data_IF_842309305979
#
_entry.id   IF_842309305979
#
_cell.length_a   1.000
_cell.length_b   1.000
_cell.length_c   1.000
_cell.angle_alpha   90.00
_cell.angle_beta   90.00
_cell.angle_gamma   90.00
#
_symmetry.space_group_name_H-M   'P 1'
#
loop_
_entity.id
_entity.type
_entity.pdbx_description
1 polymer ?
#
# COMPACT_ATOMS: atom_id res chain seq x y z
N UNK A 1 -13.38 12.57 -38.32
CA UNK A 1 -13.30 13.71 -37.93
C UNK A 1 -12.59 13.32 -36.46
N UNK A 2 -11.60 14.20 -36.79
CA UNK A 2 -10.02 13.82 -35.41
C UNK A 2 -10.89 14.19 -34.23
N UNK A 3 -9.23 13.93 -33.22
CA UNK A 3 -9.75 14.24 -32.06
C UNK A 3 -9.39 16.15 -31.99
N UNK A 4 -10.51 16.60 -31.18
CA UNK A 4 -10.65 18.16 -31.33
C UNK A 4 -10.14 18.85 -29.99
N UNK A 5 -9.54 17.96 -28.98
CA UNK A 5 -8.77 18.54 -28.06
C UNK A 5 -7.79 17.75 -27.22
N UNK A 6 -6.51 18.42 -26.98
CA UNK A 6 -5.96 17.44 -25.86
C UNK A 6 -5.40 18.67 -24.88
N UNK A 7 -5.96 18.84 -23.74
CA UNK A 7 -5.61 19.69 -22.56
C UNK A 7 -4.81 18.92 -21.30
N UNK A 8 -4.00 19.65 -21.00
CA UNK A 8 -3.19 18.77 -19.54
C UNK A 8 -2.93 17.56 -19.99
N UNK A 9 -2.49 16.97 -20.32
CA UNK A 9 -2.28 15.66 -20.03
C UNK A 9 -3.04 14.47 -19.68
N UNK A 10 -4.19 14.86 -19.87
CA UNK A 10 -5.48 13.90 -19.77
C UNK A 10 -5.95 13.69 -21.06
N UNK A 11 -5.79 12.65 -22.04
CA UNK A 11 -5.71 11.81 -22.88
C UNK A 11 -8.09 12.06 -23.09
N UNK A 12 -8.98 12.81 -23.44
CA UNK A 12 -10.10 12.45 -23.53
C UNK A 12 -10.21 11.95 -24.76
N UNK A 13 -10.82 10.57 -24.73
CA UNK A 13 -10.70 9.62 -25.88
C UNK A 13 -12.73 10.06 -26.30
N UNK A 14 -13.45 11.11 -27.27
CA UNK A 14 -14.58 11.13 -27.47
C UNK A 14 -14.82 9.90 -28.61
N UNK A 15 -15.80 9.30 -28.31
CA UNK A 15 -16.00 8.43 -29.04
C UNK A 15 -17.40 8.69 -30.01
N UNK A 16 -17.30 8.71 -31.57
CA UNK A 16 -18.14 9.20 -32.80
C UNK A 16 -18.82 8.43 -32.32
N UNK A 17 -20.54 8.60 -32.50
CA UNK A 17 -22.00 8.05 -32.62
C UNK A 17 -21.60 7.40 -33.62
N UNK A 18 -22.30 6.06 -33.08
CA UNK A 18 -23.12 5.15 -34.03
C UNK A 18 -23.55 6.00 -35.63
N UNK A 19 -23.94 6.18 -35.41
CA UNK A 19 -24.29 7.41 -36.85
C UNK A 19 -23.11 7.50 -37.73
N UNK A 20 -21.74 8.08 -37.21
CA UNK A 20 -20.41 8.66 -38.10
C UNK A 20 -20.27 7.44 -38.51
N UNK A 21 -20.40 6.06 -37.82
CA UNK A 21 -20.25 5.08 -38.62
C UNK A 21 -20.83 4.16 -40.22
N UNK A 22 -22.01 5.03 -40.69
CA UNK A 22 -23.06 4.39 -41.54
C UNK A 22 -22.28 4.77 -42.75
N UNK A 23 -22.09 3.54 -42.96
CA UNK A 23 -21.32 3.55 -44.58
C UNK A 23 -19.78 2.88 -44.57
N UNK A 24 -19.83 2.84 -43.74
CA UNK A 24 -17.91 2.20 -43.26
C UNK A 24 -18.15 0.58 -43.60
N UNK A 25 -17.73 0.36 -45.06
CA UNK A 25 -17.68 -1.24 -45.54
C UNK A 25 -16.58 -1.71 -44.63
N UNK A 26 -16.36 -2.14 -43.19
CA UNK A 26 -15.24 -2.86 -42.69
C UNK A 26 -15.56 -3.46 -41.16
N UNK A 27 -15.51 -4.45 -41.15
CA UNK A 27 -15.20 -5.42 -39.95
C UNK A 27 -15.24 -4.04 -38.38
N UNK A 28 -16.60 -3.97 -37.58
CA UNK A 28 -16.63 -2.73 -36.93
C UNK A 28 -15.37 -2.97 -35.67
N UNK A 29 -14.53 -2.57 -35.13
CA UNK A 29 -13.42 -2.65 -33.92
C UNK A 29 -14.57 -3.15 -33.14
N UNK A 30 -14.19 -4.35 -32.44
CA UNK A 30 -15.34 -5.08 -31.60
C UNK A 30 -16.52 -6.15 -31.79
N UNK A 31 -16.20 -6.52 -33.48
CA UNK A 31 -16.96 -7.40 -33.77
C UNK A 31 -16.16 -8.96 -34.17
N UNK A 32 -14.26 -9.14 -33.72
CA UNK A 32 -13.72 -9.99 -33.56
C UNK A 32 -14.09 -10.31 -32.29
N UNK A 33 -15.02 -11.48 -32.32
CA UNK A 33 -15.17 -12.29 -30.55
C UNK A 33 -13.86 -12.32 -29.81
N UNK A 34 -13.42 -11.34 -29.73
CA UNK A 34 -12.40 -11.02 -28.29
C UNK A 34 -13.19 -11.43 -26.95
N UNK A 35 -13.67 -12.31 -26.50
CA UNK A 35 -13.39 -12.19 -25.07
C UNK A 35 -13.13 -11.13 -24.31
N UNK A 36 -13.46 -10.25 -23.82
CA UNK A 36 -12.81 -9.36 -23.02
C UNK A 36 -12.08 -9.94 -22.31
N UNK A 37 -10.73 -9.50 -22.22
CA UNK A 37 -9.35 -10.12 -21.83
C UNK A 37 -9.89 -10.92 -20.29
N UNK A 38 -10.03 -11.74 -20.04
CA UNK A 38 -10.16 -12.06 -18.83
C UNK A 38 -8.86 -11.83 -18.10
N UNK A 39 -9.10 -10.75 -17.03
CA UNK A 39 -8.35 -10.08 -15.98
C UNK A 39 -6.92 -10.96 -15.89
N UNK A 40 -5.79 -11.21 -16.75
CA UNK A 40 -4.43 -11.73 -16.48
C UNK A 40 -5.04 -12.27 -14.45
N UNK A 41 -4.57 -13.26 -14.21
CA UNK A 41 -4.75 -13.49 -12.90
C UNK A 41 -3.34 -12.83 -12.17
N UNK A 42 -3.02 -11.86 -11.95
CA UNK A 42 -1.65 -11.48 -11.52
C UNK A 42 -1.87 -9.75 -11.46
N UNK A 43 -3.44 -9.15 -11.68
CA UNK A 43 -3.03 -7.83 -11.48
C UNK A 43 -3.18 -7.58 -10.05
N UNK A 44 -2.79 -7.97 -9.08
CA UNK A 44 -2.96 -7.82 -7.27
C UNK A 44 -2.72 -6.42 -7.82
N UNK A 45 -3.49 -5.51 -7.04
CA UNK A 45 -4.00 -4.27 -6.53
C UNK A 45 -2.46 -4.06 -5.67
N UNK A 46 -1.30 -3.01 -5.87
CA UNK A 46 -0.10 -3.02 -5.10
C UNK A 46 0.40 -1.92 -5.01
N UNK A 47 -0.04 -1.60 -3.24
CA UNK A 47 0.22 0.31 -3.06
C UNK A 47 1.51 -0.22 -2.40
N UNK A 48 2.13 1.43 -2.58
CA UNK A 48 3.69 1.63 -1.80
C UNK A 48 3.39 2.72 -1.41
N UNK A 49 3.77 2.26 0.13
CA UNK A 49 3.62 3.49 1.17
C UNK A 49 4.85 3.89 1.39
N UNK A 50 5.99 5.26 0.91
CA UNK A 50 7.10 5.77 1.53
C UNK A 50 6.86 6.66 2.86
N UNK A 51 7.78 6.04 3.93
CA UNK A 51 7.30 7.08 5.26
C UNK A 51 7.28 8.53 5.10
N UNK A 52 9.15 8.58 4.15
CA UNK A 52 9.05 10.32 3.96
C UNK A 52 7.92 11.36 3.32
N UNK A 53 6.87 10.15 2.66
CA UNK A 53 5.73 11.11 2.26
C UNK A 53 4.91 11.81 3.36
N UNK A 54 5.05 11.02 4.30
CA UNK A 54 4.19 11.31 5.78
C UNK A 54 4.56 11.88 6.84
N UNK A 55 6.38 12.01 7.15
CA UNK A 55 6.83 12.31 8.16
C UNK A 55 7.44 13.75 7.32
N UNK A 56 7.98 14.70 7.72
CA UNK A 56 8.76 15.77 7.60
C UNK A 56 9.77 15.58 8.50
N UNK A 57 9.79 15.53 9.72
CA UNK A 57 11.11 15.88 10.75
C UNK A 57 10.94 14.46 11.46
N UNK A 58 11.77 14.41 12.58
CA UNK A 58 11.89 13.50 13.16
C UNK A 58 10.82 13.86 14.33
N UNK A 59 10.42 12.63 15.03
CA UNK A 59 8.89 12.16 15.29
C UNK A 59 8.63 11.00 15.77
N UNK A 60 7.99 11.28 17.31
CA UNK A 60 7.85 10.49 18.04
C UNK A 60 6.52 9.25 17.76
N UNK A 61 6.61 8.22 17.19
CA UNK A 61 5.43 7.66 16.66
C UNK A 61 4.54 6.70 17.82
N UNK A 62 5.32 6.47 19.00
CA UNK A 62 4.36 6.34 19.59
C UNK A 62 4.59 6.77 21.48
N UNK A 63 3.37 6.95 22.15
CA UNK A 63 3.43 7.73 23.70
C UNK A 63 4.17 7.03 23.92
N UNK A 64 4.67 7.93 25.26
CA UNK A 64 5.82 7.56 26.25
C UNK A 64 4.62 6.57 27.20
N UNK A 65 3.34 6.84 27.20
CA UNK A 65 2.62 6.23 28.51
C UNK A 65 2.01 5.18 27.78
N UNK A 66 2.23 4.62 26.53
CA UNK A 66 1.78 3.37 26.13
C UNK A 66 0.46 3.51 25.09
N UNK A 67 -0.14 4.87 25.36
CA UNK A 67 -1.42 5.27 24.20
C UNK A 67 -0.47 4.63 22.96
N UNK A 68 -1.84 4.55 22.28
CA UNK A 68 -1.71 4.41 20.89
C UNK A 68 -1.36 5.65 19.87
N UNK A 69 -0.40 5.71 18.89
CA UNK A 69 -0.57 6.54 18.14
C UNK A 69 -1.31 5.94 16.74
N UNK A 70 -2.41 7.43 15.98
CA UNK A 70 -2.54 6.43 14.71
C UNK A 70 -2.54 7.42 13.72
N UNK A 71 -1.33 7.11 12.40
CA UNK A 71 -1.37 8.16 11.24
C UNK A 71 -2.52 7.23 10.01
N UNK A 72 -2.62 8.43 9.35
CA UNK A 72 -3.41 8.02 8.32
C UNK A 72 -2.61 7.98 6.60
N UNK A 73 -2.51 7.09 6.27
CA UNK A 73 -1.40 6.38 4.93
C UNK A 73 -2.10 6.48 3.49
N UNK A 74 -2.96 7.69 3.23
CA UNK A 74 -4.04 7.22 1.94
C UNK A 74 -5.02 6.75 2.85
N UNK A 75 -5.90 5.65 2.07
CA UNK A 75 -6.62 4.75 2.74
C UNK A 75 -6.49 4.24 3.88
N UNK A 76 -5.02 3.72 3.97
CA UNK A 76 -4.65 3.14 5.17
C UNK A 76 -4.59 3.63 7.09
N UNK A 77 -4.70 3.06 7.82
CA UNK A 77 -4.84 3.79 9.12
C UNK A 77 -3.70 2.70 9.52
N UNK A 78 -2.11 3.16 10.20
CA UNK A 78 -1.42 2.90 11.20
C UNK A 78 -1.53 3.15 12.64
N UNK A 79 -1.64 2.22 13.30
CA UNK A 79 -1.97 2.59 14.93
C UNK A 79 -0.62 1.44 15.61
N UNK A 80 0.40 2.69 16.10
CA UNK A 80 1.45 2.23 17.03
C UNK A 80 1.28 2.30 18.33
N UNK A 81 1.48 1.15 19.08
CA UNK A 81 1.51 1.52 20.57
C UNK A 81 3.07 0.87 21.34
N UNK A 82 3.12 1.53 22.13
CA UNK A 82 4.37 0.90 22.84
C UNK A 82 4.59 0.42 24.06
N UNK A 83 5.29 -0.62 23.70
CA UNK A 83 5.02 -1.89 25.31
C UNK A 83 6.57 -1.84 25.73
N UNK A 84 7.51 -1.27 25.56
CA UNK A 84 8.86 -1.21 25.95
C UNK A 84 8.95 0.33 26.22
N UNK A 85 10.29 0.76 27.01
CA UNK A 85 10.75 1.81 27.14
C UNK A 85 11.33 2.66 25.82
N UNK A 86 11.38 2.06 24.88
CA UNK A 86 12.09 3.05 23.83
C UNK A 86 10.85 3.44 22.81
N UNK A 87 10.60 4.74 22.89
CA UNK A 87 9.54 4.84 21.97
C UNK A 87 9.86 5.05 20.15
N UNK A 88 9.40 3.96 19.60
CA UNK A 88 9.52 4.38 18.29
C UNK A 88 9.19 5.34 17.34
N UNK A 89 10.10 5.92 16.62
CA UNK A 89 10.10 7.26 15.86
C UNK A 89 10.16 7.41 14.01
N UNK A 90 9.96 8.42 13.36
CA UNK A 90 10.42 8.67 12.48
C UNK A 90 12.04 9.51 12.81
N UNK A 91 13.06 8.81 11.84
CA UNK A 91 14.23 9.29 11.70
C UNK A 91 14.14 10.21 10.23
N UNK A 92 14.30 11.75 10.31
CA UNK A 92 14.47 12.10 8.93
C UNK A 92 15.45 12.13 8.45
N UNK A 93 16.38 11.94 9.03
CA UNK A 93 18.25 11.46 8.31
C UNK A 93 18.37 10.69 7.90
N UNK A 94 17.34 9.57 8.05
CA UNK A 94 17.29 7.79 7.39
C UNK A 94 15.98 8.12 6.46
N UNK A 95 15.04 9.02 6.30
CA UNK A 95 14.15 8.49 6.50
C UNK A 95 12.84 7.88 6.58
N UNK A 96 13.07 6.86 7.36
CA UNK A 96 12.66 5.98 7.62
C UNK A 96 12.51 6.06 9.06
N UNK A 97 11.46 4.82 9.65
CA UNK A 97 10.89 4.99 11.11
C UNK A 97 11.72 3.57 11.71
N UNK A 98 12.16 3.89 12.79
CA UNK A 98 12.94 2.90 13.46
C UNK A 98 11.94 2.53 14.77
N UNK A 99 11.58 1.40 14.28
CA UNK A 99 10.26 0.43 15.72
C UNK A 99 11.16 -0.62 16.18
N UNK A 100 10.83 -0.13 17.53
CA UNK A 100 12.00 -0.93 18.62
C UNK A 100 10.98 -2.24 19.12
N UNK A 101 11.84 -3.25 19.71
CA UNK A 101 11.36 -4.52 19.89
C UNK A 101 10.37 -4.27 21.03
N UNK A 102 9.30 -5.59 20.80
CA UNK A 102 7.66 -5.24 21.85
C UNK A 102 6.60 -4.36 21.33
N UNK A 103 7.17 -3.39 20.28
CA UNK A 103 6.27 -2.33 20.09
C UNK A 103 5.23 -2.97 19.05
N UNK A 104 4.09 -2.34 18.92
CA UNK A 104 3.26 -3.00 18.30
C UNK A 104 2.42 -2.04 16.92
N UNK A 105 2.21 -2.85 15.80
CA UNK A 105 1.83 -1.99 14.75
C UNK A 105 0.49 -2.47 14.41
N UNK A 106 -0.55 -1.99 14.40
CA UNK A 106 -1.64 -2.19 13.40
C UNK A 106 -2.03 -1.41 12.38
N UNK A 107 -1.68 -2.43 11.19
CA UNK A 107 -2.46 -1.89 9.92
C UNK A 107 -4.03 -1.99 9.74
N UNK A 108 -4.27 -1.39 9.20
CA UNK A 108 -6.16 -1.26 9.15
C UNK A 108 -5.94 -0.65 6.97
N UNK A 109 -6.84 -1.41 6.58
CA UNK A 109 -7.30 -1.47 5.55
C UNK A 109 -8.30 -1.18 4.63
N UNK A 110 -9.55 -0.58 5.98
CA UNK A 110 -11.22 -0.31 6.37
C UNK A 110 -11.23 -1.91 5.06
N UNK A 111 -12.12 -1.45 4.42
CA UNK A 111 -12.92 -2.46 3.81
C UNK A 111 -12.02 -3.23 2.96
N UNK A 112 -10.89 -3.08 2.31
CA UNK A 112 -9.92 -3.58 1.53
C UNK A 112 -9.43 -5.32 2.16
N UNK A 113 -9.11 -5.98 1.81
CA UNK A 113 -8.33 -7.39 1.94
C UNK A 113 -6.90 -7.23 1.92
N UNK A 114 -5.76 -7.64 2.84
CA UNK A 114 -4.78 -7.56 2.32
C UNK A 114 -4.12 -8.62 2.14
N UNK A 115 -3.72 -9.50 1.40
CA UNK A 115 -3.07 -10.90 0.95
C UNK A 115 -1.05 -10.60 1.68
N UNK A 116 -0.61 -9.70 1.46
CA UNK A 116 0.50 -9.20 1.43
C UNK A 116 1.14 -7.83 2.35
N UNK A 117 1.95 -8.04 2.82
CA UNK A 117 2.54 -7.22 3.38
C UNK A 117 4.31 -7.12 3.51
N UNK A 118 4.52 -6.50 2.94
CA UNK A 118 6.31 -6.04 2.99
C UNK A 118 7.17 -4.83 3.16
N UNK A 119 8.04 -5.15 4.21
CA UNK A 119 8.74 -3.95 4.95
C UNK A 119 10.09 -3.63 3.93
N UNK A 120 10.34 -2.70 3.34
CA UNK A 120 11.91 -2.06 3.21
C UNK A 120 12.61 -1.47 3.79
N UNK A 121 13.80 -2.49 4.31
CA UNK A 121 13.87 -2.56 5.69
C UNK A 121 15.56 -1.66 5.59
N UNK A 122 16.16 -1.10 6.26
CA UNK A 122 17.50 -0.63 6.31
C UNK A 122 18.48 -0.79 7.87
N UNK A 123 19.72 -0.50 7.18
CA UNK A 123 20.44 -0.36 8.31
C UNK A 123 21.23 -1.71 9.36
N UNK A 124 20.72 -2.79 8.51
CA UNK A 124 20.83 -3.91 8.71
C UNK A 124 19.67 -4.36 10.37
N UNK A 125 18.89 -3.61 10.61
CA UNK A 125 17.77 -4.04 11.21
C UNK A 125 16.44 -4.81 10.69
N UNK A 126 16.15 -5.64 10.68
CA UNK A 126 14.94 -6.23 9.80
C UNK A 126 14.34 -7.35 10.87
N UNK A 127 13.97 -7.24 11.48
CA UNK A 127 13.03 -7.83 12.66
C UNK A 127 13.23 -9.14 13.12
N UNK A 128 12.63 -10.17 13.09
CA UNK A 128 11.19 -10.43 12.61
C UNK A 128 10.09 -9.93 13.34
N UNK A 129 8.95 -9.80 12.44
CA UNK A 129 7.96 -9.65 13.30
C UNK A 129 7.16 -11.11 13.56
N UNK A 130 5.85 -10.54 14.49
CA UNK A 130 4.89 -11.71 14.81
C UNK A 130 3.75 -11.23 14.44
N UNK A 131 3.03 -11.90 13.86
CA UNK A 131 1.22 -11.29 13.74
C UNK A 131 0.20 -12.29 14.31
N UNK A 132 -0.74 -11.30 14.81
CA UNK A 132 -1.99 -11.98 15.52
C UNK A 132 -2.81 -12.42 14.27
N UNK A 133 -2.61 -12.79 13.13
CA UNK A 133 -3.20 -13.19 11.74
C UNK A 133 -1.97 -13.65 10.89
N UNK A 134 -2.51 -14.56 9.74
CA UNK A 134 -1.72 -14.59 9.02
C UNK A 134 -0.30 -15.59 9.64
N UNK A 135 0.63 -15.28 8.75
CA UNK A 135 2.01 -15.45 8.50
C UNK A 135 2.98 -14.81 8.58
N UNK A 136 4.40 -14.76 9.23
CA UNK A 136 5.52 -14.00 8.82
C UNK A 136 6.55 -14.33 8.72
N UNK A 137 7.27 -14.20 7.44
CA UNK A 137 8.56 -14.50 7.08
C UNK A 137 9.78 -13.17 7.38
N UNK A 138 10.30 -13.02 8.57
CA UNK A 138 11.32 -11.93 8.47
C UNK A 138 10.40 -10.55 8.69
N UNK A 139 10.39 -9.84 7.92
CA UNK A 139 9.47 -8.70 7.89
C UNK A 139 8.37 -8.74 6.32
N UNK A 140 8.19 -9.82 6.33
CA UNK A 140 6.84 -10.11 5.14
C UNK A 140 5.75 -10.81 6.42
N UNK A 141 4.43 -10.24 5.66
CA UNK A 141 3.12 -11.24 6.38
C UNK A 141 2.90 -11.40 5.29
N UNK A 142 1.97 -12.71 5.10
CA UNK A 142 1.30 -13.09 4.13
C UNK A 142 -0.04 -14.12 5.00
N UNK A 143 -1.36 -13.94 4.59
CA UNK A 143 -2.47 -13.76 4.78
C UNK A 143 -3.69 -13.61 4.19
N UNK A 144 -4.90 -13.47 4.81
CA UNK A 144 -6.31 -12.66 4.10
C UNK A 144 -6.93 -12.09 5.31
N UNK A 145 -6.49 -10.74 5.24
CA UNK A 145 -7.05 -9.73 6.40
C UNK A 145 -7.42 -8.47 6.05
N UNK A 146 -8.68 -7.65 7.01
CA UNK A 146 -8.32 -6.52 6.24
C UNK A 146 -7.58 -5.21 7.65
N UNK A 147 -7.16 -6.10 8.79
CA UNK A 147 -6.48 -5.88 10.07
C UNK A 147 -5.69 -6.65 9.94
N UNK A 148 -4.38 -6.19 10.56
CA UNK A 148 -2.91 -7.02 10.78
C UNK A 148 -2.29 -6.00 12.18
N UNK A 149 -1.99 -7.10 13.25
CA UNK A 149 -1.12 -6.45 14.30
C UNK A 149 -0.19 -7.18 14.06
N UNK A 150 0.64 -6.16 14.33
CA UNK A 150 2.49 -6.88 13.87
C UNK A 150 3.25 -6.22 14.89
N UNK A 151 3.77 -7.30 15.81
CA UNK A 151 4.49 -7.16 16.94
C UNK A 151 5.77 -7.55 16.66
N UNK A 152 7.08 -6.31 16.72
CA UNK A 152 8.38 -6.26 16.74
C UNK A 152 9.30 -7.31 17.22
N UNK A 153 10.03 -8.57 17.28
CA UNK A 153 10.44 -9.22 18.16
C UNK A 153 11.97 -9.07 17.87
N UNK A 154 12.62 -7.84 17.35
CA UNK A 154 13.96 -7.23 17.25
C UNK A 154 13.52 -6.09 17.13
N UNK A 155 14.83 -4.98 16.89
CA UNK A 155 14.20 -3.53 16.58
C UNK A 155 14.23 -3.65 14.62
N UNK A 156 13.10 -3.06 14.07
CA UNK A 156 12.69 -2.74 12.84
C UNK A 156 13.33 -0.97 12.31
N UNK A 157 13.68 -1.47 11.20
CA UNK A 157 13.62 -0.03 10.61
C UNK A 157 13.59 -0.49 9.17
N UNK A 158 12.70 0.59 8.82
CA UNK A 158 11.75 0.84 7.37
C UNK A 158 11.32 1.97 6.96
N UNK A 159 11.78 1.94 5.92
CA UNK A 159 11.50 3.22 4.86
C UNK A 159 10.34 3.09 4.08
N UNK A 160 10.04 1.97 3.40
CA UNK A 160 8.74 1.82 3.06
C UNK A 160 7.65 0.41 3.25
N UNK A 161 5.90 0.22 3.24
CA UNK A 161 5.41 -0.56 3.58
C UNK A 161 5.21 -1.03 1.63
N UNK A 162 4.62 -1.98 1.43
CA UNK A 162 3.75 -1.95 -0.27
C UNK A 162 2.89 -2.96 0.71
N UNK A 163 1.68 -2.98 0.48
CA UNK A 163 0.73 -3.87 0.59
C UNK A 163 0.14 -4.44 -1.07
N UNK A 164 -0.45 -5.97 -0.19
CA UNK A 164 -0.66 -6.19 -2.23
C UNK A 164 -2.00 -6.50 -1.45
N UNK A 165 -3.20 -6.41 -2.22
CA UNK A 165 -4.71 -6.16 -1.95
C UNK A 165 -5.07 -7.71 -2.71
N UNK A 166 -6.03 -8.38 -1.92
CA UNK A 166 -7.06 -9.41 -2.89
C UNK A 166 -8.15 -8.57 -3.64
N UNK A 167 -8.12 -8.97 -5.16
CA UNK A 167 -9.10 -8.72 -6.38
C UNK A 167 -10.49 -8.88 -5.47
#
# INVERSE_FOLDING_TARGET
KGISSISKGAIQIIFAQSSDYAGLSGERFGDAGGEEPEPTPGDEDVVVLTMADYFSAAEEIVNTDGTAKSYKFGDYTFSFSKVNSNASNYNASDAGIRFYQGDVMNIDAGSKTMTKIEFETYGGKTGPFTSNVGSVDGTTWTGSASSVELTASAQVRFKSVTITLAE
#
